data_IF_338025758678
#
_entry.id   IF_338025758678
#
_cell.length_a   1.000
_cell.length_b   1.000
_cell.length_c   1.000
_cell.angle_alpha   90.00
_cell.angle_beta   90.00
_cell.angle_gamma   90.00
#
_symmetry.space_group_name_H-M   'P 1'
#
loop_
_entity.id
_entity.type
_entity.pdbx_description
1 polymer ?
#
# COMPACT_ATOMS: atom_id res chain seq x y z
N UNK A 1 16.08 -1.02 14.72
CA UNK A 1 17.13 -1.52 14.28
C UNK A 1 17.05 -2.66 13.19
N UNK A 2 16.34 -3.74 13.55
CA UNK A 2 15.74 -4.74 11.97
C UNK A 2 14.94 -4.23 11.33
N UNK A 3 13.65 -3.76 11.64
CA UNK A 3 12.84 -3.31 10.82
C UNK A 3 12.67 -2.51 9.62
N UNK A 4 13.79 -1.32 10.17
CA UNK A 4 14.95 -0.21 9.14
C UNK A 4 15.67 -0.50 8.45
N UNK A 5 16.20 -1.78 8.67
CA UNK A 5 17.06 -2.40 7.97
C UNK A 5 16.19 -3.07 6.39
N UNK A 6 15.47 -4.30 7.16
CA UNK A 6 14.55 -4.91 6.37
C UNK A 6 13.37 -4.09 5.60
N UNK A 7 12.96 -2.77 6.02
CA UNK A 7 12.23 -1.82 5.07
C UNK A 7 13.16 -1.20 3.88
N UNK A 8 14.04 -0.84 4.07
CA UNK A 8 15.35 -0.18 3.23
C UNK A 8 15.34 -1.15 2.01
N UNK A 9 15.96 -2.45 2.47
CA UNK A 9 16.18 -3.62 1.53
C UNK A 9 14.86 -3.93 0.69
N UNK A 10 13.56 -4.01 1.53
CA UNK A 10 12.64 -3.88 0.22
C UNK A 10 11.80 -2.97 -0.38
N UNK A 11 12.34 -1.70 0.09
CA UNK A 11 11.88 -0.20 -0.80
C UNK A 11 13.05 -0.07 -2.12
N UNK A 12 13.80 -0.94 -1.76
CA UNK A 12 15.49 -0.78 -2.54
C UNK A 12 14.77 -1.94 -3.94
N UNK A 13 14.62 -2.93 -3.60
CA UNK A 13 13.61 -4.43 -4.29
C UNK A 13 12.86 -3.71 -5.16
N UNK A 14 12.20 -2.67 -4.57
CA UNK A 14 10.78 -2.51 -5.23
C UNK A 14 11.61 -1.40 -6.06
N UNK A 15 12.37 -0.55 -6.06
CA UNK A 15 12.58 0.62 -6.89
C UNK A 15 13.34 0.26 -7.81
N UNK A 16 14.11 -0.94 -8.01
CA UNK A 16 14.70 -2.13 -9.05
C UNK A 16 14.20 -2.49 -9.82
N UNK A 17 12.75 -3.23 -9.20
CA UNK A 17 12.27 -3.85 -10.00
C UNK A 17 10.75 -3.67 -10.84
N UNK A 18 10.83 -2.23 -10.47
CA UNK A 18 10.19 -1.46 -11.03
C UNK A 18 9.99 -1.17 -12.84
N UNK A 19 8.56 -1.67 -13.27
CA UNK A 19 9.20 -1.05 -14.71
C UNK A 19 8.29 -0.60 -15.51
N UNK A 20 6.81 -0.25 -14.60
CA UNK A 20 6.85 1.23 -14.99
C UNK A 20 6.79 2.89 -14.13
N UNK A 21 7.23 4.07 -14.47
CA UNK A 21 7.52 5.12 -13.97
C UNK A 21 6.30 5.57 -13.25
N UNK A 22 5.19 4.67 -13.72
CA UNK A 22 3.90 5.24 -12.50
C UNK A 22 4.22 4.34 -11.11
N UNK A 23 4.94 3.05 -10.83
CA UNK A 23 5.05 2.18 -10.03
C UNK A 23 5.88 3.19 -9.11
N UNK A 24 7.03 4.02 -9.27
CA UNK A 24 8.10 4.84 -8.63
C UNK A 24 7.52 6.38 -8.21
N UNK A 25 6.07 6.47 -8.97
CA UNK A 25 5.67 7.99 -8.49
C UNK A 25 4.82 8.12 -7.43
N UNK A 26 4.83 9.15 -7.00
CA UNK A 26 3.92 9.49 -5.51
C UNK A 26 2.55 9.91 -6.53
N UNK A 27 1.60 9.24 -5.91
CA UNK A 27 0.29 9.99 -7.47
C UNK A 27 -0.62 10.07 -5.96
N UNK A 28 -1.65 11.12 -6.48
CA UNK A 28 -2.97 11.64 -5.42
C UNK A 28 -3.82 11.23 -6.88
N UNK A 29 -4.73 10.13 -5.80
CA UNK A 29 -6.10 9.18 -6.53
C UNK A 29 -6.69 10.69 -6.84
N UNK A 30 -7.89 10.57 -8.08
CA UNK A 30 -8.83 10.98 -8.82
C UNK A 30 -8.91 12.79 -8.96
N UNK A 31 -6.75 12.85 -9.28
CA UNK A 31 -6.49 14.06 -9.87
C UNK A 31 -5.49 13.52 -10.81
N UNK A 32 -5.67 14.37 -12.20
CA UNK A 32 -3.99 13.83 -13.16
C UNK A 32 -3.37 14.40 -13.08
N UNK A 33 -3.13 15.54 -12.55
CA UNK A 33 -2.13 16.84 -12.21
C UNK A 33 -1.12 16.27 -11.30
N UNK A 34 -1.35 15.53 -9.75
CA UNK A 34 -0.58 15.33 -9.02
C UNK A 34 0.34 13.68 -8.99
N UNK A 35 0.71 13.95 -10.23
CA UNK A 35 2.11 12.66 -10.16
C UNK A 35 3.64 13.25 -10.28
N UNK A 36 4.09 12.61 -9.36
CA UNK A 36 5.45 13.14 -8.64
C UNK A 36 5.80 11.83 -8.40
N UNK A 37 7.05 11.96 -10.17
CA UNK A 37 7.94 10.73 -9.92
C UNK A 37 8.94 11.23 -9.15
N UNK A 38 9.57 9.94 -8.06
CA UNK A 38 10.22 10.09 -7.05
C UNK A 38 11.76 9.68 -7.22
N UNK A 39 12.91 10.29 -7.31
CA UNK A 39 13.81 10.01 -7.29
C UNK A 39 14.82 8.68 -6.61
N UNK A 40 15.69 7.90 -7.40
CA UNK A 40 15.64 6.93 -5.97
C UNK A 40 16.19 6.56 -4.18
N UNK A 41 16.46 8.17 -3.88
CA UNK A 41 16.80 8.25 -2.70
C UNK A 41 15.33 8.79 -2.09
N UNK A 42 14.84 9.91 -2.51
CA UNK A 42 12.99 10.20 -1.94
C UNK A 42 12.49 8.78 -1.95
N UNK A 43 12.70 8.06 -3.08
CA UNK A 43 11.63 7.39 -3.07
C UNK A 43 11.98 5.75 -1.78
N UNK A 44 13.17 5.74 -1.77
CA UNK A 44 14.26 4.61 -0.71
C UNK A 44 13.55 5.51 0.40
N UNK A 45 13.75 6.40 0.97
CA UNK A 45 13.60 7.35 2.21
C UNK A 45 11.89 7.33 2.92
N UNK A 46 11.32 7.75 1.59
CA UNK A 46 9.65 7.71 1.84
C UNK A 46 9.10 6.58 1.88
N UNK A 47 9.32 5.48 0.88
CA UNK A 47 9.03 4.20 1.16
C UNK A 47 9.44 3.40 3.00
N UNK A 48 10.41 3.74 3.12
CA UNK A 48 11.06 2.82 4.25
C UNK A 48 10.36 4.00 5.53
N UNK A 49 10.18 5.31 5.43
CA UNK A 49 9.69 6.13 6.39
C UNK A 49 8.03 5.36 6.42
N UNK A 50 7.15 4.82 5.52
CA UNK A 50 5.94 4.49 5.26
C UNK A 50 5.74 2.96 5.92
N UNK A 51 6.89 2.39 5.70
CA UNK A 51 6.81 1.20 5.69
C UNK A 51 7.11 0.66 7.76
N UNK A 52 8.19 1.33 8.01
CA UNK A 52 8.75 1.45 9.67
C UNK A 52 7.52 2.43 10.12
N UNK A 53 6.85 3.72 9.72
CA UNK A 53 5.65 4.30 10.40
C UNK A 53 4.54 3.46 10.81
N UNK A 54 4.42 3.25 9.37
CA UNK A 54 2.75 1.99 9.36
C UNK A 54 3.05 0.59 10.81
N UNK A 55 3.89 0.43 10.47
CA UNK A 55 4.20 -1.08 11.03
C UNK A 55 4.19 -0.25 13.16
N UNK A 56 5.49 0.49 13.19
CA UNK A 56 4.84 1.46 14.45
C UNK A 56 3.40 1.61 14.77
N UNK A 57 2.63 2.40 13.93
CA UNK A 57 2.06 2.94 14.61
C UNK A 57 0.54 1.99 14.56
N UNK A 58 0.68 0.82 14.34
CA UNK A 58 -0.35 -0.59 14.45
C UNK A 58 -0.11 -0.60 15.91
N UNK A 59 1.20 -1.49 15.84
CA UNK A 59 2.49 -1.96 17.13
C UNK A 59 1.52 -0.80 18.12
N UNK A 60 1.35 0.44 18.59
CA UNK A 60 1.19 1.58 19.11
C UNK A 60 -0.04 1.90 19.97
N UNK A 61 -1.34 1.23 18.71
CA UNK A 61 -2.49 1.02 18.83
C UNK A 61 -2.93 -0.15 19.43
N UNK A 62 -2.25 -1.19 19.48
CA UNK A 62 -2.69 -2.49 19.96
C UNK A 62 -2.01 -2.30 21.39
N UNK A 63 -3.41 -2.23 22.11
CA UNK A 63 -2.71 -1.89 23.15
C UNK A 63 -3.83 -2.27 24.13
N UNK A 64 -5.25 -2.71 23.54
CA UNK A 64 -6.70 -3.31 24.15
C UNK A 64 -7.82 -3.93 22.88
N UNK A 65 -8.07 -4.99 23.14
CA UNK A 65 -8.58 -6.12 22.98
C UNK A 65 -9.58 -6.00 21.56
N UNK A 66 -9.10 -6.35 20.10
CA UNK A 66 -9.61 -5.48 19.17
C UNK A 66 -9.40 -4.03 18.46
N UNK A 67 -8.82 -3.19 19.03
CA UNK A 67 -8.56 -1.84 18.89
C UNK A 67 -7.99 -1.62 17.71
N UNK A 68 -7.10 -2.61 17.31
CA UNK A 68 -5.93 -2.55 16.38
C UNK A 68 -6.73 -2.99 15.42
N UNK A 69 -6.47 -4.26 15.29
CA UNK A 69 -7.50 -5.07 14.26
C UNK A 69 -8.57 -4.46 13.24
N UNK A 70 -9.55 -3.69 13.92
CA UNK A 70 -10.62 -3.14 13.35
C UNK A 70 -10.29 -2.23 11.93
N UNK A 71 -9.52 -1.15 12.96
CA UNK A 71 -8.81 -0.05 11.45
C UNK A 71 -8.32 -0.72 9.99
N UNK A 72 -7.16 -2.03 11.11
CA UNK A 72 -6.25 -2.55 9.71
C UNK A 72 -7.14 -3.38 8.70
N UNK A 73 -8.72 -3.71 9.09
CA UNK A 73 -9.60 -4.29 8.34
C UNK A 73 -10.11 -3.61 7.50
N UNK A 74 -10.66 -2.45 8.01
CA UNK A 74 -11.16 -0.98 7.04
C UNK A 74 -10.19 -0.15 6.18
N UNK A 75 -8.96 -0.55 6.31
CA UNK A 75 -7.91 0.08 5.70
C UNK A 75 -7.73 -0.90 4.69
N UNK A 76 -7.13 -2.50 4.89
CA UNK A 76 -7.11 -3.06 4.06
C UNK A 76 -8.16 -3.54 3.02
N UNK A 77 -9.47 -3.14 3.33
CA UNK A 77 -10.24 -3.31 2.37
C UNK A 77 -10.54 -2.05 1.68
N UNK A 78 -10.36 -0.90 2.18
CA UNK A 78 -10.01 0.87 1.58
C UNK A 78 -8.96 0.56 0.06
N UNK A 79 -7.69 -0.09 0.74
CA UNK A 79 -6.57 -0.43 -0.16
C UNK A 79 -6.85 -1.28 -1.23
N UNK A 80 -7.37 -2.55 -0.90
CA UNK A 80 -8.19 -3.70 -1.87
C UNK A 80 -9.15 -3.13 -2.83
N UNK A 81 -9.86 -2.07 -2.58
CA UNK A 81 -10.66 -1.29 -3.44
C UNK A 81 -9.86 -0.25 -5.00
N UNK A 82 -8.97 -0.26 -3.85
CA UNK A 82 -7.84 0.59 -5.03
C UNK A 82 -7.21 0.08 -5.66
N UNK A 83 -6.98 -1.33 -5.53
CA UNK A 83 -5.66 -2.06 -6.25
C UNK A 83 -6.43 -2.89 -7.08
N UNK A 84 -8.17 -3.54 -6.91
CA UNK A 84 -8.52 -3.36 -8.08
C UNK A 84 -9.41 -2.87 -9.12
N UNK A 85 -9.33 -0.85 -8.71
CA UNK A 85 -9.59 -0.24 -9.31
C UNK A 85 -8.66 0.15 -10.38
N UNK A 86 -7.08 0.11 -10.17
CA UNK A 86 -6.07 0.29 -10.59
C UNK A 86 -5.76 -1.13 -11.77
N UNK A 87 -6.12 -2.11 -11.10
CA UNK A 87 -6.07 -2.97 -11.82
C UNK A 87 -7.11 -3.55 -12.97
N UNK A 88 -8.39 -2.70 -13.50
CA UNK A 88 -8.76 -2.49 -14.53
C UNK A 88 -8.60 -1.06 -15.09
N UNK A 89 -8.35 -1.43 -16.79
CA UNK A 89 -8.66 -0.29 -17.17
C UNK A 89 -9.27 0.65 -17.34
N UNK A 90 -11.14 -0.03 -17.21
CA UNK A 90 -11.81 1.09 -17.47
C UNK A 90 -12.02 1.90 -16.11
N UNK A 91 -12.09 1.73 -15.59
CA UNK A 91 -12.33 1.99 -13.94
C UNK A 91 -10.88 3.05 -13.94
N UNK A 92 -9.92 2.46 -13.74
CA UNK A 92 -8.26 3.01 -13.83
C UNK A 92 -8.52 4.40 -14.58
N UNK A 93 -9.03 4.19 -16.27
CA UNK A 93 -9.05 5.51 -16.99
C UNK A 93 -10.36 6.50 -16.46
N UNK A 94 -11.54 6.43 -15.67
CA UNK A 94 -12.68 6.77 -15.34
C UNK A 94 -12.22 7.38 -13.73
N UNK A 95 -11.34 6.98 -13.34
CA UNK A 95 -11.04 8.06 -11.86
C UNK A 95 -9.64 8.71 -12.13
N UNK A 96 -9.22 8.64 -13.35
CA UNK A 96 -7.69 9.37 -13.61
C UNK A 96 -6.21 8.69 -12.64
N UNK A 97 -6.38 7.55 -12.18
CA UNK A 97 -5.73 6.74 -11.70
C UNK A 97 -4.84 6.00 -12.73
N UNK A 98 -3.38 5.54 -12.33
CA UNK A 98 -2.71 4.82 -13.92
C UNK A 98 -3.28 3.02 -13.57
N UNK A 99 -3.41 2.79 -15.00
CA UNK A 99 -3.99 1.63 -14.83
C UNK A 99 -2.40 0.72 -14.88
N UNK A 100 -2.64 -0.34 -13.12
CA UNK A 100 -1.12 -1.32 -12.97
C UNK A 100 -2.14 -2.63 -13.37
N UNK A 101 -1.22 -3.00 -14.73
CA UNK A 101 -2.02 -5.10 -15.26
C UNK A 101 -2.29 -5.40 -14.05
N UNK A 102 -0.71 -6.03 -12.73
CA UNK A 102 -0.87 -6.85 -12.03
C UNK A 102 -1.39 -6.60 -10.75
N UNK A 103 -1.76 -5.23 -10.26
CA UNK A 103 -2.09 -4.34 -8.87
C UNK A 103 -3.21 -5.16 -8.58
N UNK A 104 -4.74 -5.64 -9.48
CA UNK A 104 -5.88 -5.88 -9.02
C UNK A 104 -4.92 -7.25 -8.06
N UNK A 105 -4.33 -8.15 -8.05
CA UNK A 105 -4.11 -8.64 -7.75
C UNK A 105 -3.98 -8.99 -6.02
N UNK A 106 -3.57 -7.99 -5.62
CA UNK A 106 -3.64 -7.34 -4.22
C UNK A 106 -5.13 -7.59 -3.78
N UNK A 107 -5.87 -7.25 -4.00
CA UNK A 107 -7.47 -7.48 -3.45
C UNK A 107 -7.64 -9.14 -3.22
N UNK A 108 -7.04 -9.88 -4.00
CA UNK A 108 -7.33 -11.15 -2.25
C UNK A 108 -5.77 -11.28 -1.58
N UNK A 109 -5.15 -10.90 -1.46
CA UNK A 109 -4.07 -10.23 -0.31
C UNK A 109 -4.95 -10.04 1.13
N UNK A 110 -5.68 -8.39 -0.17
CA UNK A 110 -6.67 -7.77 1.71
C UNK A 110 -7.29 -8.63 1.73
N UNK A 111 -8.68 -9.48 0.87
CA UNK A 111 -9.46 -10.42 0.83
C UNK A 111 -9.06 -11.52 1.93
N UNK A 112 -7.77 -11.57 2.10
CA UNK A 112 -7.57 -12.68 3.14
C UNK A 112 -7.11 -12.25 4.30
N UNK A 113 -6.29 -10.87 4.51
CA UNK A 113 -6.17 -10.03 5.65
C UNK A 113 -7.58 -9.98 6.12
N UNK A 114 -8.50 -9.15 5.62
CA UNK A 114 -9.89 -8.94 5.81
C UNK A 114 -10.48 -10.49 6.89
N UNK A 115 -10.46 -11.44 6.32
CA UNK A 115 -11.10 -12.85 6.49
C UNK A 115 -10.52 -13.45 8.24
N UNK A 116 -8.97 -13.15 7.65
CA UNK A 116 -8.23 -13.60 9.05
C UNK A 116 -8.32 -12.55 10.37
N UNK A 117 -8.88 -11.06 10.08
CA UNK A 117 -8.88 -10.21 11.14
C UNK A 117 -10.55 -10.61 11.48
N UNK A 118 -11.35 -10.85 11.00
CA UNK A 118 -12.21 -11.15 11.08
C UNK A 118 -12.61 -12.41 12.42
N UNK A 119 -11.61 -13.27 11.68
CA UNK A 119 -11.57 -14.87 12.58
C UNK A 119 -10.83 -14.57 13.72
N UNK A 120 -9.79 -13.26 13.63
CA UNK A 120 -9.48 -13.00 14.95
C UNK A 120 -9.81 -12.07 16.06
N UNK A 121 -11.23 -11.81 15.63
CA UNK A 121 -11.93 -10.82 16.54
C UNK A 121 -13.24 -11.32 17.07
N UNK A 122 -13.01 -13.04 16.79
CA UNK A 122 -14.40 -13.64 17.11
C UNK A 122 -13.79 -14.75 18.63
#
# INVERSE_FOLDING_TARGET
>A
MSQTIVSIIAVSFLYFSAEDSAEISLILLFNKDWIFEMSMLSFILFGSFVIVGSSNAVNLTDGLDGLAILPTILIGGGLGLIAYAMGNQLIAEYLFIPHLQIAGELIVFCGALIGSGIGFLW
#
